data_IF_211093110761
#
_entry.id   IF_211093110761
#
_cell.length_a   1.000
_cell.length_b   1.000
_cell.length_c   1.000
_cell.angle_alpha   90.00
_cell.angle_beta   90.00
_cell.angle_gamma   90.00
#
_symmetry.space_group_name_H-M   'P 1'
#
loop_
_entity.id
_entity.type
_entity.pdbx_description
1 polymer ?
#
# COMPACT_ATOMS: atom_id res chain seq x y z
N UNK A 1 2.63 -7.77 -0.15
CA UNK A 1 1.56 -6.96 -0.73
C UNK A 1 0.47 -6.84 0.84
N UNK A 2 -0.41 -8.09 0.92
CA UNK A 2 -1.27 -8.33 2.02
C UNK A 2 -0.74 -7.59 3.22
N UNK A 3 0.47 -7.67 4.12
CA UNK A 3 0.44 -6.68 5.12
C UNK A 3 0.67 -5.35 5.00
N UNK A 4 0.93 -4.57 3.66
CA UNK A 4 0.80 -3.40 3.31
C UNK A 4 -0.47 -2.73 3.29
N UNK A 5 -1.45 -3.69 3.50
CA UNK A 5 -2.69 -3.27 3.62
C UNK A 5 -3.44 -3.46 4.45
N UNK A 6 -2.92 -4.49 5.85
CA UNK A 6 -3.43 -4.72 6.87
C UNK A 6 -2.74 -4.40 7.92
N UNK A 7 -1.19 -4.06 8.08
CA UNK A 7 -1.12 -3.18 9.05
C UNK A 7 -0.76 -2.00 9.14
N UNK A 8 -1.31 -1.13 10.35
CA UNK A 8 -1.33 0.25 10.70
C UNK A 8 0.46 0.58 10.99
N UNK A 9 0.35 1.85 10.84
CA UNK A 9 1.44 1.69 11.42
C UNK A 9 1.50 3.24 12.55
N UNK A 10 2.14 3.37 13.09
CA UNK A 10 2.09 4.56 14.59
C UNK A 10 1.49 5.26 14.42
N UNK A 11 0.18 6.09 14.54
CA UNK A 11 -0.28 6.94 13.49
C UNK A 11 -1.10 7.19 12.33
N UNK A 12 -1.09 6.48 12.50
CA UNK A 12 -2.07 5.75 10.90
C UNK A 12 -3.42 5.12 10.56
N UNK A 13 -3.93 5.03 9.39
CA UNK A 13 -5.10 3.45 9.56
C UNK A 13 -4.81 2.63 8.33
N UNK A 14 -4.95 1.31 8.83
CA UNK A 14 -5.09 0.45 7.35
C UNK A 14 -5.75 1.32 6.46
N UNK A 15 -4.86 0.65 5.19
CA UNK A 15 -5.43 0.85 3.54
C UNK A 15 -6.70 0.15 3.83
N UNK A 16 -7.15 -0.95 4.35
CA UNK A 16 -8.42 -1.43 4.27
C UNK A 16 -9.51 -0.53 5.08
N UNK A 17 -9.27 0.24 5.56
CA UNK A 17 -10.62 1.00 6.56
C UNK A 17 -10.78 1.94 5.67
N UNK A 18 -10.25 2.42 4.59
CA UNK A 18 -10.83 3.19 3.74
C UNK A 18 -11.00 2.61 2.14
N UNK A 19 -10.20 1.65 1.85
CA UNK A 19 -10.57 1.19 0.83
C UNK A 19 -11.06 -0.17 0.99
N UNK A 20 -12.04 -0.56 1.61
CA UNK A 20 -12.61 -1.98 1.85
C UNK A 20 -13.65 -2.17 0.45
N UNK A 21 -14.13 -1.25 0.20
CA UNK A 21 -14.74 -1.35 -1.21
C UNK A 21 -15.28 0.12 -1.60
N UNK A 22 -16.11 0.03 -3.01
CA UNK A 22 -16.76 1.44 -4.06
C UNK A 22 -15.78 0.91 -5.03
N UNK A 23 -15.77 2.58 -6.13
CA UNK A 23 -15.35 2.32 -7.10
C UNK A 23 -13.55 2.65 -7.11
N UNK A 24 -12.94 2.81 -5.49
CA UNK A 24 -11.75 2.99 -5.65
C UNK A 24 -11.12 1.38 -4.23
N UNK A 25 -12.08 0.70 -4.34
CA UNK A 25 -11.94 -0.63 -3.29
C UNK A 25 -10.90 -1.44 -4.10
N UNK A 26 -9.76 -1.63 -3.26
CA UNK A 26 -8.44 -2.62 -3.60
C UNK A 26 -8.14 -3.43 -2.65
N UNK A 27 -8.91 -3.26 -1.25
CA UNK A 27 -8.11 -4.26 -0.14
C UNK A 27 -9.53 -4.59 0.64
N UNK A 28 -10.40 -5.35 0.21
CA UNK A 28 -12.12 -5.97 1.32
C UNK A 28 -11.72 -6.58 2.38
N UNK A 29 -12.55 -6.48 3.70
CA UNK A 29 -12.46 -6.73 4.34
C UNK A 29 -11.54 -8.19 4.44
N UNK A 30 -10.92 -8.60 5.52
CA UNK A 30 -10.86 -9.64 5.84
C UNK A 30 -11.60 -10.50 6.41
N UNK A 31 -12.50 -11.64 5.82
CA UNK A 31 -13.33 -12.51 6.59
C UNK A 31 -13.16 -12.49 7.78
N UNK A 32 -14.28 -12.65 8.70
CA UNK A 32 -14.40 -13.06 10.09
C UNK A 32 -13.51 -14.32 10.71
N UNK A 33 -12.86 -14.01 11.61
CA UNK A 33 -11.79 -15.42 12.08
C UNK A 33 -10.59 -15.62 11.43
N UNK A 34 -10.30 -14.56 10.76
CA UNK A 34 -8.82 -14.36 9.89
C UNK A 34 -8.48 -13.44 10.10
N UNK A 35 -6.96 -13.78 10.27
CA UNK A 35 -6.35 -12.26 10.49
C UNK A 35 -5.62 -11.62 8.88
N UNK A 36 -5.83 -12.86 8.07
CA UNK A 36 -5.23 -12.25 6.65
C UNK A 36 -6.09 -13.15 5.51
N UNK A 37 -6.33 -12.56 4.47
CA UNK A 37 -6.89 -13.21 3.04
C UNK A 37 -6.43 -14.16 2.69
N UNK A 38 -6.98 -15.46 1.89
CA UNK A 38 -5.90 -16.50 1.04
C UNK A 38 -5.64 -16.37 0.05
N UNK A 39 -5.18 -17.14 -0.32
CA UNK A 39 -4.05 -16.91 -1.62
C UNK A 39 -5.27 -16.55 -2.66
N UNK A 40 -6.15 -16.96 -3.08
CA UNK A 40 -7.37 -16.63 -4.28
C UNK A 40 -7.49 -15.35 -3.96
N UNK A 41 -8.01 -14.63 -2.30
CA UNK A 41 -8.53 -13.35 -2.66
C UNK A 41 -7.26 -12.13 -2.51
N UNK A 42 -6.17 -12.55 -2.19
CA UNK A 42 -4.92 -11.99 -2.63
C UNK A 42 -4.52 -11.82 -4.15
N UNK A 43 -4.43 -12.70 -4.29
CA UNK A 43 -4.22 -12.90 -5.96
C UNK A 43 -5.23 -11.52 -6.39
N UNK A 44 -6.54 -11.69 -6.18
CA UNK A 44 -7.35 -11.01 -6.58
C UNK A 44 -7.65 -9.37 -6.31
N UNK A 45 -6.95 -9.39 -4.43
CA UNK A 45 -7.13 -7.94 -4.25
C UNK A 45 -5.43 -7.32 -4.89
N UNK A 46 -4.45 -7.75 -5.22
CA UNK A 46 -3.33 -7.62 -6.34
C UNK A 46 -3.75 -7.18 -7.16
N UNK A 47 -4.89 -8.31 -8.36
CA UNK A 47 -5.00 -7.73 -9.66
C UNK A 47 -5.52 -6.62 -10.12
N UNK A 48 -6.21 -6.10 -8.02
CA UNK A 48 -7.15 -4.85 -8.75
C UNK A 48 -6.21 -3.49 -7.96
N UNK A 49 -4.93 -3.57 -7.20
CA UNK A 49 -4.77 -2.55 -6.81
C UNK A 49 -3.10 -2.38 -7.55
N UNK A 50 -2.81 -3.35 -8.86
CA UNK A 50 -2.24 -2.83 -9.48
C UNK A 50 -2.24 -1.94 -10.64
N UNK A 51 -3.35 -1.75 -10.73
CA UNK A 51 -4.14 -0.51 -11.73
C UNK A 51 -3.75 0.73 -11.40
N UNK A 52 -3.56 0.89 -10.00
CA UNK A 52 -2.76 2.03 -9.85
C UNK A 52 -1.17 2.26 -9.84
N UNK A 53 -0.61 0.89 -10.68
CA UNK A 53 0.98 0.99 -10.82
C UNK A 53 1.25 1.11 -12.17
N UNK A 54 1.87 2.34 -12.28
CA UNK A 54 2.85 2.47 -13.82
C UNK A 54 3.92 1.35 -13.46
N UNK A 55 4.55 0.57 -14.23
CA UNK A 55 5.28 -0.35 -14.51
C UNK A 55 6.70 0.20 -14.50
N UNK A 56 7.60 -0.28 -13.89
CA UNK A 56 8.87 1.02 -14.33
C UNK A 56 8.82 2.32 -13.16
N UNK A 57 7.90 3.07 -13.17
CA UNK A 57 7.74 4.10 -12.63
C UNK A 57 6.96 4.87 -11.44
N UNK A 58 7.78 4.41 -10.33
CA UNK A 58 7.19 4.83 -8.69
C UNK A 58 6.70 6.02 -8.50
N UNK A 59 7.30 7.18 -8.80
CA UNK A 59 6.45 8.42 -8.91
C UNK A 59 5.27 8.71 -10.31
N UNK A 60 4.88 7.80 -10.63
CA UNK A 60 3.93 7.96 -11.48
C UNK A 60 2.69 6.87 -11.03
N UNK A 61 3.27 6.17 -10.15
CA UNK A 61 2.18 5.07 -9.56
C UNK A 61 1.16 5.24 -8.53
N UNK A 62 0.07 5.79 -8.38
CA UNK A 62 -1.24 6.24 -7.42
C UNK A 62 -1.10 5.20 -6.51
N UNK A 63 -0.94 4.03 -6.11
CA UNK A 63 -0.46 3.22 -5.30
C UNK A 63 0.59 4.04 -4.00
N UNK A 64 1.68 4.68 -5.07
CA UNK A 64 3.33 4.80 -3.87
C UNK A 64 2.97 6.52 -4.33
N UNK A 65 2.12 7.54 -4.71
CA UNK A 65 2.11 9.15 -4.66
C UNK A 65 0.77 8.93 -3.56
N UNK A 66 -0.17 8.59 -3.92
CA UNK A 66 -1.21 8.92 -3.27
C UNK A 66 -1.37 9.28 -1.84
N UNK A 67 -0.79 8.09 -1.29
CA UNK A 67 -0.64 8.03 0.48
C UNK A 67 0.91 8.71 0.81
N UNK A 68 1.48 9.35 0.03
CA UNK A 68 2.78 10.04 0.03
C UNK A 68 2.64 11.27 1.03
N UNK A 69 3.07 12.10 1.57
CA UNK A 69 3.35 13.44 1.94
C UNK A 69 3.77 14.53 0.40
N UNK A 70 3.01 15.30 0.37
CA UNK A 70 3.21 16.46 -0.45
C UNK A 70 4.93 17.00 -0.75
N UNK A 71 5.37 17.44 0.32
CA UNK A 71 6.66 17.78 0.57
C UNK A 71 7.95 16.45 -0.37
N UNK A 72 7.13 15.40 -0.31
CA UNK A 72 8.10 13.89 -1.16
C UNK A 72 7.45 13.83 -2.16
N UNK A 73 6.52 14.91 -3.18
CA UNK A 73 6.15 14.43 -4.35
C UNK A 73 5.03 13.86 -4.30
N UNK A 74 4.22 13.25 -3.46
CA UNK A 74 2.85 12.62 -3.09
C UNK A 74 1.70 14.02 -3.52
N UNK A 75 0.32 13.44 -3.74
CA UNK A 75 -0.55 14.17 -3.98
C UNK A 75 -0.87 15.48 -2.80
N UNK A 76 -1.72 16.45 -3.44
CA UNK A 76 -2.14 17.23 -2.73
C UNK A 76 -3.18 16.83 -1.97
N UNK A 77 -4.02 15.94 -2.13
CA UNK A 77 -4.89 15.66 -1.24
C UNK A 77 -5.08 13.79 -1.12
N UNK A 78 -5.42 13.17 0.10
CA UNK A 78 -5.74 12.29 -0.01
C UNK A 78 -6.54 12.37 1.67
N UNK A 79 -7.69 11.43 1.71
CA UNK A 79 -8.77 11.96 2.06
C UNK A 79 -8.60 10.98 3.46
N UNK A 80 -7.11 10.51 4.28
CA UNK A 80 -6.84 9.53 4.84
C UNK A 80 -5.75 10.24 5.22
N UNK A 81 -4.81 9.04 6.08
CA UNK A 81 -3.41 10.04 6.87
C UNK A 81 -2.93 9.28 5.34
N UNK A 82 -1.16 9.62 5.42
CA UNK A 82 -0.26 10.04 4.86
C UNK A 82 0.86 8.91 5.30
N UNK A 83 0.62 8.16 4.76
CA UNK A 83 1.56 6.37 5.16
C UNK A 83 2.80 7.00 4.83
N UNK A 84 3.15 7.48 4.35
CA UNK A 84 4.40 7.74 3.76
C UNK A 84 5.00 9.15 4.35
N UNK A 85 6.25 9.80 5.36
CA UNK A 85 6.39 10.80 4.77
C UNK A 85 7.63 11.11 4.22
N UNK A 86 8.73 10.38 3.16
CA UNK A 86 9.71 10.60 2.54
C UNK A 86 9.61 9.53 1.35
N UNK A 87 9.99 9.70 0.42
CA UNK A 87 10.28 8.49 -0.56
C UNK A 87 11.49 7.50 0.37
N UNK A 88 12.16 8.13 0.47
CA UNK A 88 13.26 7.44 1.30
C UNK A 88 13.16 6.50 2.63
N UNK A 89 11.67 6.14 2.79
CA UNK A 89 10.80 5.38 3.70
C UNK A 89 11.57 3.96 2.87
N UNK A 90 11.81 2.92 4.03
CA UNK A 90 12.07 1.57 3.34
C UNK A 90 10.93 1.13 2.74
N UNK A 91 9.76 0.91 3.39
CA UNK A 91 8.40 0.49 2.78
C UNK A 91 8.21 0.62 1.49
N UNK A 92 8.67 2.33 1.39
CA UNK A 92 8.11 3.15 0.07
C UNK A 92 8.98 2.47 -0.97
N UNK A 93 10.50 2.59 -0.35
CA UNK A 93 11.60 2.20 -0.97
C UNK A 93 11.52 0.40 -1.88
N UNK A 94 10.65 -0.63 -0.73
CA UNK A 94 10.92 -2.01 -1.25
C UNK A 94 9.55 -1.82 -1.69
N UNK A 95 8.52 -1.27 -1.63
CA UNK A 95 7.19 -0.87 -2.90
C UNK A 95 8.15 -0.55 -4.29
N UNK A 96 8.54 0.43 -4.38
CA UNK A 96 9.47 1.17 -5.72
C UNK A 96 10.38 0.36 -6.29
N UNK A 97 11.16 -0.88 -5.28
CA UNK A 97 11.92 -1.72 -6.18
C UNK A 97 10.99 -2.79 -6.91
N UNK A 98 10.32 -3.27 -6.23
CA UNK A 98 8.95 -4.01 -6.99
C UNK A 98 8.14 -3.46 -8.54
N UNK A 99 7.80 -2.06 -7.96
CA UNK A 99 7.44 -1.65 -9.14
C UNK A 99 8.24 -1.48 -10.23
N UNK A 100 9.77 -0.96 -9.91
CA UNK A 100 10.53 -1.64 -10.88
C UNK A 100 10.75 -2.59 -12.07
N UNK A 101 10.31 -3.87 -11.02
CA UNK A 101 10.44 -4.73 -11.55
C UNK A 101 11.17 -5.92 -10.71
N UNK A 102 11.91 -5.39 -9.75
CA UNK A 102 12.65 -6.22 -8.58
C UNK A 102 12.21 -7.07 -7.73
N UNK A 103 12.87 -8.13 -7.10
CA UNK A 103 12.36 -8.54 -6.03
C UNK A 103 13.06 -8.13 -5.04
N UNK A 104 12.23 -7.51 -4.09
CA UNK A 104 12.83 -6.56 -2.87
C UNK A 104 12.12 -7.88 -1.89
N UNK A 105 13.38 -7.67 -0.57
CA UNK A 105 13.11 -8.04 0.49
C UNK A 105 11.93 -7.46 1.35
N UNK A 106 10.90 -8.62 2.05
CA UNK A 106 9.75 -7.64 2.19
C UNK A 106 10.27 -7.09 3.71
N UNK A 107 10.13 -5.67 4.21
CA UNK A 107 10.46 -5.15 5.52
C UNK A 107 9.01 -4.51 6.39
N UNK A 108 8.28 -4.91 5.67
CA UNK A 108 6.72 -4.54 6.73
C UNK A 108 6.63 -5.22 7.75
N UNK A 109 6.34 -4.67 8.56
CA UNK A 109 5.98 -4.84 10.22
C UNK A 109 7.83 -5.36 10.67
N UNK A 110 9.01 -4.82 10.47
CA UNK A 110 9.85 -5.26 11.19
C UNK A 110 10.16 -4.26 12.23
N UNK A 111 9.67 -2.86 12.32
CA UNK A 111 10.26 -2.33 13.32
C UNK A 111 9.04 -1.73 14.41
N UNK A 112 8.05 -2.77 14.56
CA UNK A 112 6.77 -2.57 15.89
C UNK A 112 6.94 -3.88 16.23
N UNK A 113 8.03 -4.74 16.86
CA UNK A 113 8.32 -5.65 17.82
C UNK A 113 9.07 -5.05 19.05
#
# INVERSE_FOLDING_TARGET
MQRVFLDKRPGDVECVHCHASGVRGFAPPVPEGRDFWNEEETRRNYAIARRYVEPGEPMMSRLLTHPLAPSAGGDYFHGGPRRWASTEDPEWQMLAAWVRGETPACVVGEGDR
#
